data_IF_792159780757
#
_entry.id   IF_792159780757
#
_cell.length_a   1.000
_cell.length_b   1.000
_cell.length_c   1.000
_cell.angle_alpha   90.00
_cell.angle_beta   90.00
_cell.angle_gamma   90.00
#
_symmetry.space_group_name_H-M   'P 1'
#
loop_
_entity.id
_entity.type
_entity.pdbx_description
1 polymer ?
#
# COMPACT_ATOMS: atom_id res chain seq x y z
N UNK A 1 -11.33 -3.03 4.46
CA UNK A 1 -10.17 -2.42 5.02
C UNK A 1 -9.39 -3.09 5.27
N UNK A 2 -8.13 -3.47 5.03
CA UNK A 2 -7.37 -4.38 5.49
C UNK A 2 -6.24 -3.83 5.96
N UNK A 3 -5.54 -4.14 7.14
CA UNK A 3 -4.25 -3.55 6.97
C UNK A 3 -3.10 -4.34 6.85
N UNK A 4 -2.16 -3.19 6.34
CA UNK A 4 -0.96 -3.80 5.93
C UNK A 4 0.09 -4.20 6.48
N UNK A 5 0.13 -5.72 5.59
CA UNK A 5 1.42 -6.38 6.54
C UNK A 5 2.53 -6.21 6.36
N UNK A 6 2.76 -5.71 5.57
CA UNK A 6 4.26 -5.33 4.52
C UNK A 6 4.32 -4.18 3.64
N UNK A 7 5.11 -4.02 2.91
CA UNK A 7 5.69 -2.98 1.98
C UNK A 7 7.13 -3.38 1.86
N UNK A 8 7.87 -3.31 0.64
CA UNK A 8 8.55 -3.24 0.10
C UNK A 8 9.01 -2.84 -1.59
N UNK A 9 10.01 -1.03 -1.61
CA UNK A 9 10.71 -1.33 -2.48
C UNK A 9 10.89 -1.71 -3.85
N UNK A 10 10.75 -1.69 -4.92
CA UNK A 10 11.41 -2.09 -6.02
C UNK A 10 11.79 -1.22 -7.28
N UNK A 11 12.38 -1.73 -8.09
CA UNK A 11 12.83 -0.42 -8.98
C UNK A 11 12.24 0.11 -9.51
N UNK A 12 10.95 0.14 -9.93
CA UNK A 12 9.70 0.81 -10.31
C UNK A 12 8.58 1.06 -9.49
N UNK A 13 8.74 0.97 -8.41
CA UNK A 13 7.60 1.65 -7.68
C UNK A 13 7.75 0.90 -5.81
N UNK A 14 6.44 0.68 -5.46
CA UNK A 14 6.31 0.19 -3.80
C UNK A 14 5.39 -1.31 -4.06
N UNK A 15 5.69 -2.37 -3.66
CA UNK A 15 4.93 -3.32 -3.10
C UNK A 15 4.39 -3.64 -1.89
N UNK A 16 3.43 -3.48 -2.00
CA UNK A 16 2.75 -3.85 -0.62
C UNK A 16 2.07 -4.58 -0.41
N UNK A 17 1.44 -5.46 0.33
CA UNK A 17 1.12 -6.71 1.08
C UNK A 17 0.34 -6.83 2.07
N UNK A 18 -0.71 -6.93 2.19
CA UNK A 18 -1.91 -7.33 3.15
C UNK A 18 -2.47 -9.13 3.02
N UNK A 19 -3.14 -9.20 4.12
CA UNK A 19 -3.96 -10.55 4.35
C UNK A 19 -5.25 -10.18 4.42
N UNK A 20 -6.20 -10.82 3.28
CA UNK A 20 -7.66 -10.36 3.35
C UNK A 20 -7.66 -12.10 4.07
N UNK A 21 -8.51 -12.44 5.12
CA UNK A 21 -8.74 -14.08 5.38
C UNK A 21 -7.38 -14.53 5.68
N UNK A 22 -7.74 -16.18 4.77
CA UNK A 22 -6.32 -16.87 4.77
C UNK A 22 -5.56 -16.64 3.52
N UNK A 23 -5.47 -15.49 2.96
CA UNK A 23 -4.90 -15.04 1.64
C UNK A 23 -3.94 -14.28 1.79
N UNK A 24 -2.45 -14.30 1.49
CA UNK A 24 -1.93 -12.92 1.67
C UNK A 24 -1.77 -12.54 0.10
N UNK A 25 -2.24 -11.25 -0.10
CA UNK A 25 -2.42 -10.51 -1.44
C UNK A 25 -1.32 -9.31 -1.37
N UNK A 26 -0.91 -9.29 -2.19
CA UNK A 26 0.00 -8.28 -3.13
C UNK A 26 -0.11 -7.17 -3.78
N UNK A 27 0.48 -6.34 -3.84
CA UNK A 27 -0.12 -4.94 -4.85
C UNK A 27 1.27 -4.01 -5.17
N UNK A 28 1.37 -4.19 -6.37
CA UNK A 28 2.44 -2.98 -6.97
C UNK A 28 2.02 -1.35 -6.81
N UNK A 29 2.43 -0.66 -6.55
CA UNK A 29 2.39 0.65 -6.76
C UNK A 29 3.28 1.84 -7.56
N UNK A 30 3.35 2.05 -8.17
CA UNK A 30 3.97 3.15 -8.82
C UNK A 30 4.23 4.29 -8.57
N UNK A 31 5.51 5.06 -8.49
CA UNK A 31 5.89 6.37 -7.85
C UNK A 31 4.89 7.03 -7.89
N UNK A 32 3.95 6.83 -9.34
CA UNK A 32 3.10 8.11 -9.70
C UNK A 32 1.62 8.01 -9.51
N UNK A 33 1.39 6.61 -9.05
CA UNK A 33 0.30 6.48 -8.33
C UNK A 33 0.18 6.54 -6.77
N UNK A 34 1.24 6.56 -6.23
CA UNK A 34 1.33 7.38 -5.02
C UNK A 34 1.40 8.49 -4.49
N UNK A 35 2.23 9.27 -5.89
CA UNK A 35 1.97 10.93 -5.81
C UNK A 35 0.38 11.57 -5.78
N UNK A 36 -0.31 10.54 -6.94
CA UNK A 36 -1.81 10.96 -7.13
C UNK A 36 -2.41 10.47 -6.13
N UNK A 37 -2.39 9.70 -5.03
CA UNK A 37 -2.83 9.28 -3.88
C UNK A 37 -2.57 10.06 -2.42
N UNK A 38 -1.48 10.85 -3.14
CA UNK A 38 -0.57 11.68 -1.73
C UNK A 38 -0.15 10.75 -0.76
N UNK A 39 0.37 9.88 -1.31
CA UNK A 39 1.17 9.04 -0.20
C UNK A 39 2.38 9.26 -0.50
N UNK A 40 3.44 9.49 0.82
CA UNK A 40 4.88 9.39 0.99
C UNK A 40 5.33 7.69 0.43
N UNK A 41 6.06 7.67 -0.66
CA UNK A 41 6.40 5.94 -0.98
C UNK A 41 7.53 5.91 0.28
N UNK A 42 7.99 7.04 1.41
CA UNK A 42 8.72 6.41 2.87
C UNK A 42 8.44 6.39 3.88
N UNK A 43 6.88 6.83 3.74
CA UNK A 43 6.18 6.30 5.13
C UNK A 43 5.28 5.29 4.77
N UNK A 44 5.33 4.48 3.68
CA UNK A 44 4.87 3.56 3.22
C UNK A 44 5.69 2.10 3.69
N UNK A 45 6.86 2.86 3.15
CA UNK A 45 8.17 1.71 3.51
C UNK A 45 8.53 1.66 4.66
N UNK A 46 8.49 2.67 5.62
CA UNK A 46 8.74 2.72 7.30
C UNK A 46 7.83 1.97 8.01
N UNK A 47 6.78 2.54 7.80
CA UNK A 47 5.39 2.10 8.47
C UNK A 47 4.19 1.55 7.91
N UNK A 48 4.39 0.97 6.81
CA UNK A 48 2.81 0.27 5.99
C UNK A 48 1.92 0.06 7.17
N UNK A 49 2.09 -0.21 8.62
CA UNK A 49 0.90 -0.34 9.53
C UNK A 49 0.28 0.93 9.61
N UNK A 50 0.79 2.50 9.01
CA UNK A 50 -0.20 3.27 9.38
C UNK A 50 -1.20 3.82 8.24
N UNK A 51 -0.66 2.77 7.37
CA UNK A 51 -1.61 2.60 5.80
C UNK A 51 -2.95 1.78 5.88
N UNK A 52 -3.82 2.20 5.62
CA UNK A 52 -4.88 0.38 5.60
C UNK A 52 -5.39 0.49 3.72
N UNK A 53 -5.44 -0.14 3.49
CA UNK A 53 -5.97 -0.90 2.34
C UNK A 53 -7.30 -1.27 1.71
N UNK A 54 -7.79 -0.49 0.89
CA UNK A 54 -9.26 -0.32 0.95
C UNK A 54 -9.49 -1.07 -0.68
N UNK A 55 -10.19 -1.85 -1.22
CA UNK A 55 -10.61 -1.94 -2.36
C UNK A 55 -12.14 -1.44 -2.84
N UNK A 56 -12.08 0.17 -2.39
CA UNK A 56 -12.77 0.64 -3.16
C UNK A 56 -12.41 1.23 -4.47
N UNK A 57 -13.14 1.19 -5.02
CA UNK A 57 -13.14 1.36 -7.34
C UNK A 57 -11.90 2.50 -7.47
N UNK A 58 -11.29 3.35 -6.91
CA UNK A 58 -10.64 4.43 -6.92
C UNK A 58 -10.05 4.97 -5.63
N UNK A 59 -9.82 4.07 -4.56
CA UNK A 59 -8.84 5.20 -3.31
C UNK A 59 -8.44 3.76 -2.52
N UNK A 60 -7.39 3.18 -2.67
CA UNK A 60 -6.35 2.19 -2.40
C UNK A 60 -5.66 2.18 -1.12
N UNK A 61 -5.21 3.41 -0.17
CA UNK A 61 -4.64 3.65 0.48
C UNK A 61 -5.28 4.81 1.00
N UNK A 62 -5.37 4.75 2.53
CA UNK A 62 -5.78 5.67 3.84
C UNK A 62 -4.77 5.62 4.70
N UNK A 63 -4.63 6.80 4.51
CA UNK A 63 -3.46 6.72 5.80
C UNK A 63 -4.44 7.49 7.16
N UNK A 64 -4.39 7.10 8.13
CA UNK A 64 -4.99 6.93 9.57
C UNK A 64 -4.64 8.04 10.10
#
# INVERSE_FOLDING_TARGET
MHDLVSSKKTDNGIIVCWSEGNQVKDRSFTHQELVEMKIDADDLLGRPMLYKITMELNKYLLKR
#
